data_IF_463141203214
#
_entry.id   IF_463141203214
#
_cell.length_a   1.000
_cell.length_b   1.000
_cell.length_c   1.000
_cell.angle_alpha   90.00
_cell.angle_beta   90.00
_cell.angle_gamma   90.00
#
_symmetry.space_group_name_H-M   'P 1'
#
loop_
_entity.id
_entity.type
_entity.pdbx_description
1 polymer ?
#
# COMPACT_ATOMS: atom_id res chain seq x y z
N UNK A 1 -12.09 6.94 -4.13
CA UNK A 1 -12.46 6.47 -5.16
C UNK A 1 -12.37 5.09 -5.85
N UNK A 2 -13.47 4.44 -6.21
CA UNK A 2 -13.08 3.05 -6.74
C UNK A 2 -13.52 2.74 -7.93
N UNK A 3 -12.82 1.88 -8.57
CA UNK A 3 -12.82 1.21 -9.82
C UNK A 3 -14.21 0.98 -10.65
N UNK A 4 -15.16 0.93 -9.54
CA UNK A 4 -16.33 0.70 -9.76
C UNK A 4 -17.44 2.29 -9.61
N UNK A 5 -16.80 3.25 -8.98
CA UNK A 5 -17.46 4.42 -8.66
C UNK A 5 -16.74 6.21 -8.87
N UNK A 6 -17.08 6.83 -9.91
CA UNK A 6 -16.58 8.13 -10.22
C UNK A 6 -15.52 8.29 -11.06
N UNK A 7 -14.63 9.46 -10.70
CA UNK A 7 -14.11 9.26 -11.74
C UNK A 7 -12.30 8.46 -11.74
N UNK A 8 -12.24 8.05 -12.97
CA UNK A 8 -11.30 6.98 -12.79
C UNK A 8 -9.73 7.55 -12.68
N UNK A 9 -8.69 7.66 -11.69
CA UNK A 9 -7.33 8.05 -11.51
C UNK A 9 -6.80 6.53 -11.15
N UNK A 10 -6.14 6.00 -12.53
CA UNK A 10 -4.73 4.60 -12.42
C UNK A 10 -3.59 5.12 -12.85
N UNK A 11 -2.94 3.84 -12.29
CA UNK A 11 -1.56 3.50 -13.36
C UNK A 11 -1.93 2.14 -13.93
N UNK A 12 -1.80 2.06 -15.21
CA UNK A 12 -2.04 1.19 -15.76
C UNK A 12 -0.11 0.29 -15.79
N UNK A 13 -0.31 -1.34 -15.78
CA UNK A 13 0.79 -1.88 -15.65
C UNK A 13 0.75 -3.23 -16.31
N UNK A 14 1.67 -3.76 -17.31
CA UNK A 14 1.75 -4.91 -18.12
C UNK A 14 2.12 -6.05 -17.27
N UNK A 15 1.63 -6.97 -17.23
CA UNK A 15 2.03 -8.48 -16.34
C UNK A 15 2.78 -9.21 -17.33
N UNK A 16 3.83 -9.53 -16.87
CA UNK A 16 5.24 -9.97 -17.25
C UNK A 16 5.50 -11.61 -16.56
N UNK A 17 5.60 -12.85 -17.34
CA UNK A 17 5.52 -14.12 -16.85
C UNK A 17 4.41 -14.99 -17.06
N UNK A 18 4.39 -16.31 -17.15
CA UNK A 18 3.23 -17.27 -18.05
C UNK A 18 2.41 -17.40 -16.49
N UNK A 19 0.95 -16.27 -16.84
CA UNK A 19 -0.13 -17.01 -16.23
C UNK A 19 -0.68 -18.54 -16.41
N UNK A 20 -0.48 -19.63 -15.18
CA UNK A 20 -1.09 -20.75 -15.00
C UNK A 20 -2.51 -21.05 -15.71
N UNK A 21 -2.69 -21.74 -16.49
CA UNK A 21 -4.01 -22.42 -17.36
C UNK A 21 -5.04 -22.54 -16.07
N UNK A 22 -4.70 -22.99 -14.74
CA UNK A 22 -5.57 -23.12 -13.48
C UNK A 22 -5.32 -22.19 -13.13
N UNK A 23 -5.52 -20.95 -14.04
CA UNK A 23 -5.58 -20.02 -12.37
C UNK A 23 -6.68 -19.86 -11.40
N UNK A 24 -7.53 -20.18 -12.04
CA UNK A 24 -8.83 -20.64 -11.28
C UNK A 24 -8.76 -21.16 -9.70
N UNK A 25 -8.08 -21.86 -9.50
CA UNK A 25 -8.27 -22.90 -8.74
C UNK A 25 -6.23 -22.63 -7.92
N UNK A 26 -5.21 -22.25 -8.53
CA UNK A 26 -4.19 -21.88 -7.74
C UNK A 26 -4.46 -19.98 -7.20
N UNK A 27 -5.11 -18.99 -7.94
CA UNK A 27 -5.11 -18.26 -7.31
C UNK A 27 -5.89 -18.06 -6.45
N UNK A 28 -7.14 -18.21 -5.79
CA UNK A 28 -7.69 -18.40 -4.39
C UNK A 28 -6.88 -18.93 -3.17
N UNK A 29 -5.70 -19.63 -3.61
CA UNK A 29 -5.04 -20.38 -2.58
C UNK A 29 -3.73 -18.92 -2.08
N UNK A 30 -3.13 -18.40 -3.34
CA UNK A 30 -2.17 -17.92 -3.35
C UNK A 30 -2.85 -16.13 -2.73
N UNK A 31 -4.13 -15.84 -3.65
CA UNK A 31 -4.36 -14.71 -2.12
C UNK A 31 -4.58 -15.00 -1.28
N UNK A 32 -5.66 -15.79 -0.68
CA UNK A 32 -5.67 -16.31 0.95
C UNK A 32 -4.05 -16.16 1.62
N UNK A 33 -3.37 -17.38 0.58
CA UNK A 33 -1.38 -16.91 1.26
C UNK A 33 -1.36 -15.14 1.45
N UNK A 34 -1.70 -14.44 0.73
CA UNK A 34 -1.24 -13.21 0.61
C UNK A 34 -2.54 -12.10 1.71
N UNK A 35 -3.42 -12.45 1.92
CA UNK A 35 -3.97 -11.58 2.60
C UNK A 35 -4.10 -10.93 3.51
N UNK A 36 -4.70 -9.81 3.81
CA UNK A 36 -4.63 -9.02 4.84
C UNK A 36 -4.65 -9.57 6.03
N UNK A 37 -3.74 -9.40 7.01
CA UNK A 37 -3.83 -10.28 8.42
C UNK A 37 -3.57 -9.13 9.82
N UNK A 38 -4.22 -9.17 10.34
CA UNK A 38 -3.40 -7.98 11.71
C UNK A 38 -2.69 -7.93 11.82
N UNK A 39 -1.51 -7.46 12.32
CA UNK A 39 -0.32 -7.43 13.61
C UNK A 39 -0.46 -8.11 14.37
N UNK A 40 0.40 -9.06 14.79
CA UNK A 40 0.35 -10.31 15.75
C UNK A 40 0.56 -9.13 17.09
N UNK A 41 1.21 -8.24 16.81
CA UNK A 41 1.53 -7.53 18.28
C UNK A 41 0.44 -5.79 17.74
N UNK A 42 0.18 -5.71 19.10
CA UNK A 42 -0.96 -4.57 18.77
C UNK A 42 0.23 -3.20 19.43
N UNK A 43 1.18 -3.50 19.85
CA UNK A 43 2.13 -2.75 20.18
C UNK A 43 3.13 -1.66 18.56
N UNK A 44 3.26 -2.95 17.33
CA UNK A 44 3.64 -2.04 16.53
C UNK A 44 3.25 -1.32 15.61
N UNK A 45 5.05 0.13 15.45
CA UNK A 45 4.63 0.31 14.42
C UNK A 45 5.04 0.44 12.80
N UNK A 46 5.47 -0.97 12.44
CA UNK A 46 5.31 -1.42 11.32
C UNK A 46 4.43 -1.36 10.37
N UNK A 47 4.13 -1.29 8.90
CA UNK A 47 3.60 -1.00 8.22
C UNK A 47 2.54 -2.62 8.20
N UNK A 48 1.89 -2.99 8.30
CA UNK A 48 1.51 -4.34 7.22
C UNK A 48 0.47 -3.80 6.48
N UNK A 49 0.35 -5.45 4.95
CA UNK A 49 -0.54 -4.93 4.00
C UNK A 49 -0.45 -6.19 3.33
N UNK A 50 -1.63 -6.74 2.68
CA UNK A 50 -2.42 -7.54 2.14
C UNK A 50 -3.21 -7.40 1.31
N UNK A 51 -3.78 -8.63 0.50
CA UNK A 51 -5.42 -8.67 0.22
C UNK A 51 -6.78 -8.50 0.98
N UNK A 52 -7.58 -7.63 0.21
CA UNK A 52 -8.81 -7.70 0.68
C UNK A 52 -10.03 -7.67 -0.31
N UNK A 53 -10.98 -8.27 0.09
CA UNK A 53 -11.63 -7.87 -1.03
C UNK A 53 -12.28 -6.18 -1.42
N UNK A 54 -12.77 -6.35 -3.02
CA UNK A 54 -13.09 -4.66 -3.26
C UNK A 54 -13.82 -4.33 -2.38
N UNK A 55 -15.50 -5.17 -2.16
CA UNK A 55 -16.70 -4.57 -1.76
C UNK A 55 -16.31 -4.46 -0.08
N UNK A 56 -15.41 -5.05 0.44
CA UNK A 56 -15.39 -4.50 1.79
C UNK A 56 -14.31 -5.37 2.48
N UNK A 57 -13.29 -4.36 3.27
CA UNK A 57 -11.63 -4.26 3.74
C UNK A 57 -11.49 -4.88 4.88
N UNK A 58 -12.50 -5.64 5.25
CA UNK A 58 -12.46 -6.81 6.23
C UNK A 58 -12.84 -7.50 5.63
N UNK A 59 -12.89 -8.36 4.73
CA UNK A 59 -13.34 -9.47 4.12
C UNK A 59 -12.10 -9.57 3.45
N UNK A 60 -11.36 -10.75 3.42
CA UNK A 60 -9.81 -11.57 3.38
C UNK A 60 -10.13 -12.77 2.73
N UNK A 61 -11.30 -13.94 2.62
CA UNK A 61 -11.12 -14.57 2.24
C UNK A 61 -11.70 -14.52 0.65
N UNK A 62 -11.10 -15.83 -0.05
CA UNK A 62 -10.76 -15.56 -1.34
C UNK A 62 -11.09 -16.68 -1.98
N UNK A 63 -11.78 -17.73 -1.05
CA UNK A 63 -12.11 -19.05 -1.60
C UNK A 63 -13.02 -19.37 -2.47
N UNK A 64 -13.86 -17.97 -2.04
CA UNK A 64 -15.77 -18.22 -3.50
C UNK A 64 -14.61 -17.41 -4.70
N UNK A 65 -14.97 -17.99 -6.27
CA UNK A 65 -14.75 -16.88 -6.96
C UNK A 65 -15.46 -15.66 -7.52
N UNK A 66 -16.93 -16.21 -7.38
CA UNK A 66 -17.73 -15.27 -7.91
C UNK A 66 -17.54 -13.70 -7.02
N UNK A 67 -17.02 -13.55 -6.13
CA UNK A 67 -16.46 -12.37 -4.96
C UNK A 67 -15.44 -11.18 -6.03
N UNK A 68 -14.43 -12.04 -6.34
CA UNK A 68 -13.24 -11.19 -7.11
C UNK A 68 -12.98 -11.98 -8.39
N UNK A 69 -13.42 -12.48 -9.14
CA UNK A 69 -13.87 -12.33 -10.43
C UNK A 69 -14.78 -12.50 -11.21
N UNK A 70 -14.85 -11.37 -11.95
CA UNK A 70 -15.67 -11.74 -13.09
C UNK A 70 -15.77 -11.20 -14.43
N UNK A 71 -16.09 -12.60 -14.90
CA UNK A 71 -15.52 -12.79 -16.97
C UNK A 71 -14.09 -13.04 -16.40
N UNK A 72 -13.33 -12.37 -17.31
CA UNK A 72 -11.75 -12.41 -17.29
C UNK A 72 -11.12 -11.20 -16.39
N UNK A 73 -12.17 -10.47 -15.52
CA UNK A 73 -11.14 -9.42 -14.88
C UNK A 73 -11.48 -9.88 -13.03
N UNK A 74 -10.25 -9.72 -12.91
CA UNK A 74 -9.67 -10.13 -11.14
C UNK A 74 -10.12 -8.76 -11.09
N UNK A 75 -11.02 -8.90 -9.63
CA UNK A 75 -11.12 -7.09 -9.14
C UNK A 75 -11.14 -7.50 -7.28
N UNK A 76 -10.62 -7.19 -6.52
CA UNK A 76 -9.86 -6.95 -5.17
C UNK A 76 -8.82 -5.98 -4.78
N UNK A 77 -8.40 -5.44 -3.54
CA UNK A 77 -7.34 -4.20 -3.61
C UNK A 77 -6.34 -4.76 -2.15
N UNK A 78 -5.91 -4.01 -2.37
CA UNK A 78 -4.64 -3.87 -1.49
C UNK A 78 -4.92 -2.93 -0.26
N UNK A 79 -5.07 -3.95 0.37
CA UNK A 79 -4.71 -2.65 2.25
C UNK A 79 -3.42 -2.38 3.00
N UNK A 80 -3.21 -1.40 3.15
CA UNK A 80 -1.97 -1.16 3.51
C UNK A 80 -2.85 -0.07 5.17
N UNK A 81 -2.18 -0.95 6.05
CA UNK A 81 -2.43 -0.03 7.78
C UNK A 81 -0.92 0.08 8.49
N UNK A 82 -1.08 1.29 9.27
CA UNK A 82 -0.20 1.89 9.65
C UNK A 82 -0.56 2.67 10.92
N UNK A 83 -0.04 2.08 11.95
CA UNK A 83 0.21 3.20 13.12
C UNK A 83 1.28 4.26 13.26
N UNK A 84 0.72 5.31 13.55
CA UNK A 84 1.61 6.53 14.33
C UNK A 84 0.77 7.32 15.11
N UNK A 85 2.13 7.44 15.99
CA UNK A 85 1.83 8.68 17.26
C UNK A 85 1.56 9.74 16.48
N UNK A 86 0.88 10.68 17.25
CA UNK A 86 0.78 12.58 17.25
C UNK A 86 2.01 13.17 17.87
N UNK A 87 2.82 13.61 16.85
CA UNK A 87 4.48 13.49 17.27
C UNK A 87 4.76 14.91 17.60
N UNK A 88 3.73 15.95 17.67
CA UNK A 88 3.87 16.81 18.97
C UNK A 88 3.14 16.63 20.23
N UNK A 89 1.79 15.97 20.08
CA UNK A 89 1.21 15.19 21.45
C UNK A 89 2.25 14.51 22.35
N UNK A 90 3.07 13.58 22.07
CA UNK A 90 3.90 12.68 21.99
C UNK A 90 5.07 13.49 23.01
N UNK A 91 5.68 14.20 21.91
CA UNK A 91 7.01 14.98 23.20
C UNK A 91 6.27 15.41 23.93
N UNK A 92 5.43 16.53 23.73
CA UNK A 92 4.97 17.19 24.44
C UNK A 92 4.54 16.53 25.90
N UNK A 93 3.82 15.36 25.73
CA UNK A 93 3.56 14.33 27.21
C UNK A 93 4.60 13.98 27.63
N UNK A 94 6.14 13.92 26.96
CA UNK A 94 7.45 13.19 27.37
C UNK A 94 8.01 14.17 28.42
N UNK A 95 8.14 15.64 27.50
CA UNK A 95 8.37 16.70 28.25
C UNK A 95 7.89 17.03 29.82
N UNK A 96 6.57 16.82 29.69
CA UNK A 96 6.22 16.85 30.91
C UNK A 96 5.88 15.96 32.54
N UNK A 97 6.11 14.54 31.84
CA UNK A 97 6.14 13.67 32.70
C UNK A 97 7.91 13.67 33.30
N UNK A 98 8.79 13.87 32.64
CA UNK A 98 10.07 14.50 32.62
C UNK A 98 10.71 15.85 33.91
N UNK A 99 9.84 16.89 33.39
CA UNK A 99 9.75 17.92 34.30
C UNK A 99 8.90 17.08 35.78
N UNK A 100 8.15 16.94 35.54
CA UNK A 100 7.74 16.11 37.28
C UNK A 100 8.28 14.93 37.56
N UNK A 101 9.00 14.47 37.09
CA UNK A 101 9.79 13.50 37.83
C UNK A 101 11.41 14.26 38.42
N UNK A 102 11.89 15.10 37.73
CA UNK A 102 13.03 15.97 37.87
C UNK A 102 12.19 16.66 39.47
N UNK A 103 10.92 17.40 39.31
CA UNK A 103 10.80 18.21 40.88
C UNK A 103 10.51 17.04 42.17
N UNK A 104 10.22 15.96 41.65
CA UNK A 104 10.18 14.74 42.62
C UNK A 104 11.45 14.30 42.93
N UNK A 105 12.18 14.76 42.16
CA UNK A 105 13.91 13.97 42.57
C UNK A 105 14.52 15.63 42.57
N UNK A 106 14.14 16.10 42.91
CA UNK A 106 15.23 17.48 43.11
C UNK A 106 16.22 17.46 41.97
N UNK A 107 15.91 17.19 41.07
CA UNK A 107 17.17 17.33 39.78
C UNK A 107 16.58 18.21 38.72
N UNK A 108 17.92 19.00 37.77
CA UNK A 108 17.53 20.24 37.08
C UNK A 108 16.97 19.43 35.26
N UNK A 109 17.51 18.11 35.26
CA UNK A 109 17.73 17.28 34.34
C UNK A 109 17.35 15.68 34.87
N UNK A 110 16.77 15.31 34.00
CA UNK A 110 16.05 13.76 33.77
C UNK A 110 17.90 13.04 33.26
N UNK A 111 17.87 11.76 34.33
CA UNK A 111 19.06 10.79 33.34
C UNK A 111 18.64 10.48 31.85
N UNK A 112 19.48 10.02 31.41
CA UNK A 112 19.53 9.35 29.83
C UNK A 112 18.73 8.13 29.99
N UNK A 113 18.51 7.25 30.78
CA UNK A 113 17.83 5.73 31.23
C UNK A 113 16.26 6.50 31.44
N UNK A 114 15.82 7.34 32.61
CA UNK A 114 14.60 7.79 32.96
C UNK A 114 14.53 8.18 31.64
N UNK A 115 14.47 9.46 30.98
CA UNK A 115 14.12 9.90 29.38
C UNK A 115 13.95 8.71 28.11
N UNK A 116 14.80 7.32 28.45
CA UNK A 116 14.01 6.32 27.55
C UNK A 116 13.61 5.40 27.83
N UNK A 117 13.10 5.21 29.18
CA UNK A 117 12.23 4.75 30.17
C UNK A 117 10.45 5.02 30.12
N UNK A 118 10.46 6.71 30.43
CA UNK A 118 9.10 7.47 30.09
C UNK A 118 8.96 7.34 28.76
N UNK A 119 9.26 7.66 27.65
CA UNK A 119 9.56 7.64 26.28
C UNK A 119 8.97 6.12 25.81
N UNK A 120 9.63 5.52 26.41
CA UNK A 120 9.13 3.62 25.88
C UNK A 120 7.76 3.83 26.50
N UNK A 121 7.70 4.00 27.38
CA UNK A 121 6.59 3.57 28.50
C UNK A 121 5.10 4.38 27.77
N UNK A 122 5.18 5.43 27.51
CA UNK A 122 4.34 6.43 27.10
C UNK A 122 3.82 5.83 25.43
N UNK A 123 5.17 5.55 24.80
CA UNK A 123 5.06 5.02 23.37
C UNK A 123 3.95 3.50 23.02
N UNK A 124 4.63 2.66 23.77
CA UNK A 124 4.06 1.01 24.52
C UNK A 124 2.37 2.05 24.61
N UNK A 125 2.27 2.94 25.42
CA UNK A 125 0.69 2.82 26.25
C UNK A 125 -0.21 3.54 24.53
N UNK A 126 0.16 4.25 24.32
CA UNK A 126 -0.15 5.25 23.15
C UNK A 126 -0.66 4.08 21.99
N UNK A 127 0.78 3.38 21.60
CA UNK A 127 0.65 2.29 20.54
C UNK A 127 -0.40 1.09 21.01
N UNK A 128 -0.48 0.50 21.79
CA UNK A 128 -1.81 0.29 22.31
C UNK A 128 -3.24 0.42 22.13
N UNK A 129 -3.67 1.67 22.31
CA UNK A 129 -4.46 1.96 22.26
C UNK A 129 -4.70 2.80 20.71
N UNK A 130 -3.72 3.48 20.27
CA UNK A 130 -4.35 3.79 18.55
C UNK A 130 -4.56 2.66 17.68
N UNK A 131 -5.79 3.29 16.92
CA UNK A 131 -6.30 2.81 15.76
C UNK A 131 -5.16 2.92 14.63
N UNK A 132 -5.01 1.74 13.51
CA UNK A 132 -4.35 2.17 12.57
C UNK A 132 -4.74 3.04 11.45
N UNK A 133 -3.94 3.64 11.15
CA UNK A 133 -4.34 4.13 9.65
C UNK A 133 -4.62 3.59 8.30
N UNK A 134 -5.45 2.98 7.98
CA UNK A 134 -5.95 2.35 6.83
C UNK A 134 -6.17 2.68 5.53
N UNK A 135 -4.89 2.71 4.80
CA UNK A 135 -5.34 2.69 3.05
C UNK A 135 -5.90 1.01 2.34
N UNK A 136 -6.73 1.81 1.49
CA UNK A 136 -7.11 0.52 0.72
C UNK A 136 -6.70 1.16 -0.65
N UNK A 137 -6.71 0.20 -1.72
CA UNK A 137 -6.16 1.04 -3.09
C UNK A 137 -6.70 -0.34 -4.10
N UNK A 138 -7.66 -0.49 -4.70
CA UNK A 138 -8.59 -0.88 -5.85
C UNK A 138 -7.87 -1.56 -6.94
N UNK A 139 -7.88 -2.49 -7.45
CA UNK A 139 -7.01 -3.06 -9.00
C UNK A 139 -8.02 -3.98 -9.25
N UNK A 140 -8.14 -3.83 -10.78
CA UNK A 140 -8.64 -4.39 -12.18
C UNK A 140 -7.35 -5.35 -12.82
N UNK A 141 -7.48 -6.59 -12.45
CA UNK A 141 -7.03 -7.00 -13.58
C UNK A 141 -7.49 -8.04 -14.85
N UNK A 142 -7.34 -7.21 -15.98
CA UNK A 142 -7.62 -8.32 -17.62
C UNK A 142 -6.34 -9.57 -17.21
N UNK A 143 -7.01 -10.50 -16.62
CA UNK A 143 -5.87 -11.94 -16.80
C UNK A 143 -5.63 -12.10 -18.28
N UNK A 144 -6.45 -12.31 -19.58
CA UNK A 144 -6.12 -12.84 -20.95
C UNK A 144 -5.16 -11.75 -21.41
N UNK A 145 -5.44 -10.35 -21.53
CA UNK A 145 -4.72 -9.01 -22.05
C UNK A 145 -3.76 -9.03 -21.34
N UNK A 146 -3.30 -9.42 -19.99
CA UNK A 146 -2.17 -9.46 -19.61
C UNK A 146 -2.09 -7.84 -18.95
N UNK A 147 -2.83 -7.19 -18.47
CA UNK A 147 -2.65 -6.04 -18.21
C UNK A 147 -3.68 -5.37 -16.61
N UNK A 148 -3.13 -4.85 -15.79
CA UNK A 148 -3.56 -4.23 -14.56
C UNK A 148 -3.86 -2.95 -14.35
N UNK A 149 -4.48 -2.39 -13.90
CA UNK A 149 -5.30 -0.80 -13.28
C UNK A 149 -5.31 -0.82 -12.17
N UNK A 150 -3.60 -0.12 -11.47
CA UNK A 150 -4.18 0.13 -10.06
C UNK A 150 -4.30 1.82 -9.83
N UNK A 151 -5.43 1.74 -8.88
CA UNK A 151 -6.35 3.28 -8.61
C UNK A 151 -5.56 4.36 -7.77
N UNK A 152 -4.06 3.90 -7.77
CA UNK A 152 -2.76 5.14 -7.18
C UNK A 152 -1.77 6.05 -7.80
N UNK A 153 -1.13 6.76 -8.23
CA UNK A 153 0.06 7.17 -8.81
C UNK A 153 0.62 7.38 -7.42
N UNK A 154 0.44 6.94 -6.15
CA UNK A 154 1.75 7.01 -4.73
C UNK A 154 2.85 6.25 -5.48
N UNK A 155 4.37 6.56 -5.36
CA UNK A 155 5.01 5.59 -5.35
C UNK A 155 5.17 4.70 -4.74
N UNK A 156 4.96 5.25 -3.01
CA UNK A 156 4.75 4.29 -2.06
C UNK A 156 3.74 3.14 -2.09
N UNK A 157 2.34 3.57 -2.64
CA UNK A 157 1.43 2.69 -3.09
C UNK A 157 1.54 1.42 -4.03
N UNK A 158 2.23 1.73 -5.12
CA UNK A 158 2.71 1.12 -6.16
C UNK A 158 3.97 -0.02 -6.04
N UNK A 159 4.23 0.72 -5.28
CA UNK A 159 5.57 -0.37 -4.59
C UNK A 159 5.17 -1.20 -4.00
N UNK A 160 3.88 -1.18 -2.92
CA UNK A 160 3.72 -2.13 -2.04
C UNK A 160 3.03 -3.31 -3.18
N UNK A 161 2.32 -2.93 -4.15
CA UNK A 161 1.66 -3.60 -4.73
C UNK A 161 2.30 -4.02 -5.97
N UNK A 162 3.37 -3.67 -6.57
CA UNK A 162 4.15 -4.78 -7.07
C UNK A 162 5.09 -5.77 -6.37
N UNK A 163 5.27 -5.15 -4.71
CA UNK A 163 6.10 -6.51 -4.21
C UNK A 163 5.05 -7.59 -3.84
N UNK A 164 3.81 -7.64 -3.47
CA UNK A 164 2.71 -8.09 -2.90
C UNK A 164 2.55 -8.63 -3.97
N UNK A 165 2.45 -8.35 -5.52
CA UNK A 165 1.66 -8.85 -6.32
C UNK A 165 3.00 -9.92 -7.01
N UNK A 166 4.20 -9.77 -7.17
CA UNK A 166 5.19 -10.53 -7.70
C UNK A 166 5.21 -11.81 -5.90
N UNK A 167 5.12 -11.44 -4.91
CA UNK A 167 4.95 -12.73 -4.16
C UNK A 167 4.20 -13.59 -4.21
N UNK A 168 2.45 -12.82 -4.63
CA UNK A 168 1.12 -13.69 -4.61
C UNK A 168 1.71 -14.49 -6.30
N UNK A 169 1.76 -13.89 -7.03
CA UNK A 169 1.62 -15.00 -8.16
C UNK A 169 2.86 -15.41 -9.33
N UNK A 170 3.97 -14.37 -8.57
CA UNK A 170 5.25 -15.08 -9.50
C UNK A 170 5.11 -14.42 -10.44
N UNK A 171 4.40 -13.26 -10.56
CA UNK A 171 4.50 -11.85 -11.77
C UNK A 171 4.97 -10.78 -11.46
N UNK A 172 5.53 -10.61 -12.81
CA UNK A 172 6.33 -8.90 -12.76
C UNK A 172 5.23 -7.75 -13.27
N UNK A 173 5.64 -6.53 -12.75
CA UNK A 173 4.43 -5.41 -12.96
C UNK A 173 5.30 -4.60 -13.51
N UNK A 174 5.40 -4.35 -14.69
CA UNK A 174 6.12 -2.73 -15.79
C UNK A 174 4.97 -1.87 -15.82
N UNK A 175 5.04 -0.61 -15.28
CA UNK A 175 4.54 0.51 -15.67
C UNK A 175 4.21 0.59 -17.47
N UNK A 176 3.03 0.80 -17.95
CA UNK A 176 2.87 0.98 -19.19
C UNK A 176 2.59 2.68 -19.40
N UNK A 177 3.99 3.30 -20.13
CA UNK A 177 3.25 4.31 -20.65
C UNK A 177 2.08 3.98 -22.24
N UNK A 178 2.10 5.50 -22.51
CA UNK A 178 0.86 6.02 -23.06
C UNK A 178 1.52 5.56 -24.71
N UNK A 179 2.81 5.40 -24.97
CA UNK A 179 3.30 5.35 -25.80
C UNK A 179 3.37 3.64 -25.95
N UNK A 180 3.65 2.45 -25.41
CA UNK A 180 3.55 1.17 -25.19
C UNK A 180 2.46 1.10 -25.90
N UNK A 181 1.35 1.74 -26.15
CA UNK A 181 -0.08 1.23 -26.60
C UNK A 181 -0.05 1.27 -28.21
N UNK A 182 1.04 2.26 -28.47
CA UNK A 182 0.99 2.57 -30.00
C UNK A 182 1.36 0.98 -30.46
N UNK A 183 0.50 0.61 -31.62
CA UNK A 183 0.83 -0.18 -32.68
C UNK A 183 2.14 -0.15 -33.54
N UNK A 184 2.56 1.13 -33.78
CA UNK A 184 3.44 1.23 -34.78
C UNK A 184 4.78 1.92 -33.54
N UNK A 185 5.63 1.16 -33.67
CA UNK A 185 7.00 1.72 -33.17
C UNK A 185 7.58 2.86 -33.68
N UNK A 186 7.71 3.41 -34.62
CA UNK A 186 7.98 4.11 -35.36
C UNK A 186 7.27 5.70 -35.06
N UNK A 187 5.95 5.41 -35.05
CA UNK A 187 5.32 6.31 -34.82
C UNK A 187 5.61 6.88 -33.08
N UNK A 188 5.75 5.75 -31.91
CA UNK A 188 6.13 5.84 -30.43
C UNK A 188 6.93 6.64 -30.64
N UNK A 189 9.11 6.22 -31.37
CA UNK A 189 9.54 7.44 -31.16
C UNK A 189 9.44 8.49 -31.87
N UNK A 190 8.64 8.74 -33.06
CA UNK A 190 8.54 9.95 -33.21
C UNK A 190 7.96 11.29 -32.72
N UNK A 191 6.96 10.29 -31.49
CA UNK A 191 6.02 11.05 -30.42
C UNK A 191 7.23 10.93 -28.81
N UNK A 192 7.95 10.25 -28.84
CA UNK A 192 9.04 10.28 -27.61
C UNK A 192 9.74 11.68 -27.53
N UNK A 193 10.18 11.93 -29.68
CA UNK A 193 11.36 13.02 -29.66
C UNK A 193 10.04 14.06 -29.53
N UNK A 194 9.22 14.35 -30.17
CA UNK A 194 8.68 15.70 -29.74
C UNK A 194 7.79 16.00 -28.69
N UNK A 195 8.20 15.42 -27.69
CA UNK A 195 7.72 15.36 -26.00
C UNK A 195 9.46 16.09 -25.21
N UNK A 196 10.47 15.84 -26.06
CA UNK A 196 11.47 16.85 -25.72
C UNK A 196 11.13 18.85 -25.90
N UNK A 197 10.38 18.69 -26.07
CA UNK A 197 9.93 19.91 -26.11
C UNK A 197 9.54 20.70 -24.82
N UNK A 198 10.64 20.94 -24.09
CA UNK A 198 10.84 21.79 -22.58
C UNK A 198 9.59 23.06 -22.98
N UNK A 199 8.38 23.10 -22.96
CA UNK A 199 7.51 24.67 -23.06
C UNK A 199 7.87 25.19 -21.38
N UNK A 200 9.05 25.17 -20.82
CA UNK A 200 9.47 26.02 -20.12
C UNK A 200 10.84 27.25 -20.56
N UNK A 201 11.25 26.95 -22.09
CA UNK A 201 11.26 27.87 -23.09
C UNK A 201 10.99 29.05 -22.67
N UNK A 202 11.72 30.06 -22.17
CA UNK A 202 11.38 31.64 -22.05
C UNK A 202 10.43 32.22 -21.74
N UNK A 203 9.81 32.75 -20.48
CA UNK A 203 9.12 34.18 -20.59
C UNK A 203 10.00 34.53 -19.15
#
# INVERSE_FOLDING_TARGET
>A
MGILKGALSARRYAVRGEVPEAFRTTFPEALNQNAFHEPFSKVSKEEVFGWVQHRNLLDTDFSNLDDWLYNQYALFSLRADKKALPAKLFKATVDKELREWCVEHGRERPPRNVKEEVKERIEHEWLQRALPRVAVVELAWNIPEGWVLFHSHSESANDRFRKLFHRTFGLELHPLNPLDLLGDPELAKALERTGGSDLRGET
#
